data_IF_123290192611
#
_entry.id   IF_123290192611
#
_cell.length_a   1.000
_cell.length_b   1.000
_cell.length_c   1.000
_cell.angle_alpha   90.00
_cell.angle_beta   90.00
_cell.angle_gamma   90.00
#
_symmetry.space_group_name_H-M   'P 1'
#
loop_
_entity.id
_entity.type
_entity.pdbx_description
1 polymer ?
#
# COMPACT_ATOMS: atom_id res chain seq x y z
N UNK A 1 -6.03 -15.73 -16.55
CA UNK A 1 -7.26 -14.98 -16.23
C UNK A 1 -6.83 -13.77 -15.89
N UNK A 2 -8.23 -12.81 -16.90
CA UNK A 2 -7.43 -11.56 -16.97
C UNK A 2 -7.75 -10.75 -15.35
N UNK A 3 -6.68 -9.80 -14.84
CA UNK A 3 -6.92 -8.47 -13.59
C UNK A 3 -8.21 -8.78 -13.33
N UNK A 4 -9.56 -8.23 -14.18
CA UNK A 4 -10.46 -8.14 -14.04
C UNK A 4 -11.76 -9.22 -13.64
N UNK A 5 -11.44 -10.15 -13.67
CA UNK A 5 -11.88 -11.32 -13.62
C UNK A 5 -11.62 -11.81 -12.36
N UNK A 6 -10.37 -11.21 -11.66
CA UNK A 6 -9.96 -11.32 -10.12
C UNK A 6 -11.13 -11.27 -9.23
N UNK A 7 -11.46 -12.40 -8.67
CA UNK A 7 -12.83 -12.25 -7.47
C UNK A 7 -12.24 -11.39 -6.62
N UNK A 8 -13.15 -11.18 -5.74
CA UNK A 8 -13.61 -9.48 -4.77
C UNK A 8 -12.91 -10.32 -3.53
N UNK A 9 -12.10 -10.57 -2.54
CA UNK A 9 -11.62 -10.58 -1.46
C UNK A 9 -12.70 -10.27 -0.38
N UNK A 10 -13.18 -11.31 -0.37
CA UNK A 10 -14.59 -11.63 1.19
C UNK A 10 -14.14 -11.42 2.38
N UNK A 11 -13.03 -12.14 2.25
CA UNK A 11 -12.28 -12.35 4.14
C UNK A 11 -11.10 -11.50 3.53
N UNK A 12 -10.78 -10.35 5.47
CA UNK A 12 -9.77 -10.39 5.11
C UNK A 12 -8.67 -11.10 5.73
N UNK A 13 -8.06 -11.81 5.22
CA UNK A 13 -7.15 -13.05 5.08
C UNK A 13 -5.52 -12.60 4.82
N UNK A 14 -4.51 -12.57 5.48
CA UNK A 14 -3.33 -12.44 4.90
C UNK A 14 -2.89 -13.02 3.73
N UNK A 15 -2.71 -14.23 3.49
CA UNK A 15 -2.86 -15.17 2.33
C UNK A 15 -3.39 -14.57 1.32
N UNK A 16 -4.82 -14.33 1.54
CA UNK A 16 -5.43 -13.68 -0.33
C UNK A 16 -5.14 -12.12 -0.30
N UNK A 17 -4.69 -11.38 0.53
CA UNK A 17 -4.12 -9.99 0.26
C UNK A 17 -2.88 -10.35 -0.28
N UNK A 18 -1.99 -11.12 0.22
CA UNK A 18 -0.53 -11.61 -0.70
C UNK A 18 -1.32 -11.94 -1.62
N UNK A 19 -1.84 -12.84 -1.96
CA UNK A 19 -2.25 -13.59 -3.40
C UNK A 19 -2.65 -12.26 -4.74
N UNK A 20 -3.45 -11.52 -3.87
CA UNK A 20 -3.97 -9.85 -4.85
C UNK A 20 -3.02 -9.24 -5.10
N UNK A 21 -2.18 -9.03 -4.01
CA UNK A 21 -0.94 -8.16 -4.45
C UNK A 21 0.05 -8.70 -5.56
N UNK A 22 -0.11 -10.03 -4.96
CA UNK A 22 1.28 -11.00 -5.93
C UNK A 22 0.59 -11.03 -7.60
N UNK A 23 -0.29 -11.03 -7.89
CA UNK A 23 -1.41 -11.22 -9.31
C UNK A 23 -1.57 -9.90 -9.47
N UNK A 24 -1.49 -8.84 -8.94
CA UNK A 24 -1.93 -7.20 -9.64
C UNK A 24 -0.15 -6.86 -10.06
N UNK A 25 0.94 -7.39 -9.06
CA UNK A 25 2.46 -7.18 -9.55
C UNK A 25 2.84 -7.59 -11.05
N UNK A 26 2.24 -9.29 -11.15
CA UNK A 26 2.38 -9.82 -12.38
C UNK A 26 1.74 -9.39 -13.60
N UNK A 27 0.41 -9.13 -13.53
CA UNK A 27 0.12 -8.13 -14.58
C UNK A 27 0.20 -7.27 -14.57
N UNK A 28 0.36 -6.46 -13.80
CA UNK A 28 1.20 -4.53 -14.29
C UNK A 28 2.37 -4.95 -14.63
N UNK A 29 3.16 -5.90 -14.60
CA UNK A 29 4.88 -6.14 -14.84
C UNK A 29 4.63 -6.87 -16.55
N UNK A 30 3.65 -7.68 -16.79
CA UNK A 30 3.22 -8.37 -18.02
C UNK A 30 2.43 -6.89 -19.24
N UNK A 31 1.84 -6.00 -18.62
CA UNK A 31 1.53 -4.70 -19.37
C UNK A 31 2.72 -4.42 -19.68
N UNK A 32 3.63 -3.62 -18.78
CA UNK A 32 4.71 -2.64 -18.43
C UNK A 32 5.59 -3.68 -19.99
N UNK A 33 5.98 -4.51 -19.84
CA UNK A 33 6.42 -5.65 -20.99
C UNK A 33 5.81 -5.60 -22.43
N UNK A 34 4.82 -5.52 -22.51
CA UNK A 34 4.18 -5.13 -23.45
C UNK A 34 4.53 -3.86 -23.92
N UNK A 35 4.75 -2.90 -23.54
CA UNK A 35 4.88 -1.42 -23.86
C UNK A 35 3.99 -0.33 -23.76
N UNK A 36 3.07 -0.65 -23.27
CA UNK A 36 1.81 -0.03 -22.75
C UNK A 36 2.24 0.60 -21.34
N UNK A 37 3.00 1.51 -20.85
CA UNK A 37 4.06 2.57 -20.07
C UNK A 37 2.78 3.17 -20.13
N UNK A 38 1.28 3.66 -19.73
CA UNK A 38 0.42 4.81 -19.89
C UNK A 38 1.07 5.35 -18.29
N UNK A 39 1.51 6.56 -18.50
CA UNK A 39 1.68 7.70 -17.30
C UNK A 39 0.73 7.66 -17.18
N UNK A 40 -0.36 7.56 -17.38
CA UNK A 40 -2.06 8.23 -16.63
C UNK A 40 -2.84 7.30 -16.06
N UNK A 41 -1.88 5.57 -16.09
CA UNK A 41 -3.00 4.33 -16.02
C UNK A 41 -2.89 4.45 -13.84
N UNK A 42 -2.54 5.00 -13.47
CA UNK A 42 -2.26 5.14 -12.15
C UNK A 42 -4.04 4.66 -11.24
N UNK A 43 -4.34 6.10 -11.49
CA UNK A 43 -5.81 5.88 -11.16
C UNK A 43 -6.80 4.93 -11.66
N UNK A 44 -6.94 4.27 -12.84
CA UNK A 44 -7.04 3.34 -12.99
C UNK A 44 -7.08 1.88 -12.21
N UNK A 45 -5.61 1.75 -12.10
CA UNK A 45 -5.50 0.73 -11.44
C UNK A 45 -5.68 0.59 -10.31
N UNK A 46 -5.39 1.71 -9.57
CA UNK A 46 -6.07 1.91 -7.84
C UNK A 46 -7.75 1.73 -8.10
N UNK A 47 -8.04 1.97 -8.71
CA UNK A 47 -10.06 1.99 -8.89
C UNK A 47 -10.14 0.19 -8.88
N UNK A 48 -9.17 -0.37 -9.69
CA UNK A 48 -8.87 -1.84 -10.02
C UNK A 48 -8.98 -2.39 -8.57
N UNK A 49 -7.94 -2.00 -8.44
CA UNK A 49 -7.71 -2.65 -6.46
C UNK A 49 -8.34 -2.48 -5.71
N UNK A 50 -8.75 -1.37 -5.32
CA UNK A 50 -10.05 -0.87 -4.43
C UNK A 50 -11.85 -1.82 -4.99
N UNK A 51 -11.74 -1.47 -5.99
CA UNK A 51 -12.88 -2.60 -6.53
C UNK A 51 -12.36 -4.50 -5.42
N UNK A 52 -11.39 -4.54 -5.32
CA UNK A 52 -11.10 -6.04 -5.61
C UNK A 52 -10.81 -6.49 -4.04
N UNK A 53 -10.80 -5.54 -2.83
CA UNK A 53 -10.58 -5.36 -1.70
C UNK A 53 -12.14 -5.31 -1.07
N UNK A 54 -12.42 -5.36 0.32
CA UNK A 54 -13.45 -4.92 1.43
C UNK A 54 -13.19 -3.61 1.47
N UNK A 55 -14.51 -2.77 1.75
CA UNK A 55 -14.81 -1.34 2.21
C UNK A 55 -13.45 -1.24 3.30
N UNK A 56 -13.93 -1.91 4.69
CA UNK A 56 -12.99 -1.77 5.65
C UNK A 56 -11.22 -1.40 5.58
N UNK A 57 -11.06 -2.30 4.69
CA UNK A 57 -9.46 -1.86 4.25
C UNK A 57 -9.05 -0.64 3.28
N UNK A 58 -10.39 -0.42 2.33
CA UNK A 58 -10.06 0.89 1.87
C UNK A 58 -10.04 2.24 2.39
N UNK A 59 -11.26 2.02 3.37
CA UNK A 59 -11.28 3.01 4.25
C UNK A 59 -9.82 3.44 5.36
N UNK A 60 -9.19 2.19 5.49
CA UNK A 60 -7.83 2.24 6.62
C UNK A 60 -6.88 2.72 5.04
N UNK A 61 -6.96 2.68 4.00
CA UNK A 61 -6.47 2.91 3.16
C UNK A 61 -6.64 4.69 3.17
N UNK A 62 -7.68 4.90 2.53
CA UNK A 62 -7.96 6.54 2.79
C UNK A 62 -7.81 7.24 3.94
N UNK A 63 -7.52 6.66 5.08
CA UNK A 63 -7.27 7.43 6.45
C UNK A 63 -5.50 7.82 6.62
N UNK A 64 -4.88 6.69 5.42
CA UNK A 64 -3.23 6.97 5.75
C UNK A 64 -2.82 7.86 4.53
N UNK A 65 -3.60 8.29 3.85
CA UNK A 65 -3.37 9.20 2.22
C UNK A 65 -3.48 10.41 3.34
N UNK A 66 -2.00 10.98 3.14
CA UNK A 66 -1.66 12.70 3.74
C UNK A 66 -2.63 14.06 3.39
N UNK A 67 -2.98 14.13 2.02
CA UNK A 67 -3.30 15.41 0.72
C UNK A 67 -3.94 15.19 0.16
N UNK A 68 -5.02 13.96 0.23
CA UNK A 68 -6.36 14.04 -1.05
C UNK A 68 -5.72 13.67 -2.40
N UNK A 69 -4.34 13.45 -2.53
CA UNK A 69 -4.02 13.53 -3.97
C UNK A 69 -4.27 11.69 -4.11
N UNK A 70 -3.99 11.58 -4.90
CA UNK A 70 -4.55 10.11 -5.65
C UNK A 70 -2.91 9.08 -5.83
N UNK A 71 -2.11 8.78 -4.85
CA UNK A 71 -0.59 8.05 -4.98
C UNK A 71 -0.91 7.16 -6.34
N UNK A 72 0.17 6.91 -6.58
CA UNK A 72 0.64 5.72 -7.65
C UNK A 72 0.18 4.51 -7.22
N UNK A 73 -0.29 3.81 -7.59
CA UNK A 73 -1.17 1.93 -7.65
C UNK A 73 0.35 1.29 -6.59
N UNK A 74 1.26 1.71 -6.90
CA UNK A 74 2.53 0.92 -6.10
C UNK A 74 2.36 1.17 -3.97
N UNK A 75 2.05 2.64 -3.88
CA UNK A 75 1.61 2.90 -2.29
C UNK A 75 0.35 2.21 -2.20
N UNK A 76 -0.37 1.43 -2.90
CA UNK A 76 -1.93 0.98 -2.42
C UNK A 76 -1.52 -0.32 -2.19
N UNK A 77 -0.25 -0.98 -3.25
CA UNK A 77 0.43 -2.34 -3.06
C UNK A 77 0.84 -2.74 -1.81
N UNK A 78 1.72 -1.69 -1.32
CA UNK A 78 2.56 -1.56 -0.54
C UNK A 78 2.26 -1.79 0.85
N UNK A 79 0.79 -1.03 0.91
CA UNK A 79 -0.06 -0.82 2.25
C UNK A 79 -0.87 -2.58 2.17
N UNK A 80 -1.38 -2.66 1.22
CA UNK A 80 -1.88 -4.18 0.93
C UNK A 80 -0.89 -4.96 1.67
N UNK A 81 0.68 -5.30 0.96
CA UNK A 81 1.79 -5.63 1.56
C UNK A 81 1.65 -5.79 2.70
N UNK A 82 1.75 -4.86 3.30
CA UNK A 82 2.27 -4.28 4.85
C UNK A 82 0.72 -5.22 5.57
N UNK A 83 0.10 -4.98 5.00
CA UNK A 83 -1.82 -5.58 6.17
C UNK A 83 -1.09 -7.04 5.83
N UNK A 84 -1.00 -7.23 4.98
CA UNK A 84 -0.75 -8.71 4.40
C UNK A 84 0.27 -9.39 5.41
N UNK A 85 1.47 -8.63 6.31
CA UNK A 85 2.27 -8.96 7.13
C UNK A 85 1.82 -8.46 8.37
N UNK A 86 1.31 -7.15 8.60
CA UNK A 86 0.91 -7.29 10.24
C UNK A 86 -0.57 -8.30 10.22
N UNK A 87 -0.78 -9.09 11.40
CA UNK A 87 -1.78 -9.99 11.77
C UNK A 87 -2.67 -8.97 13.14
N UNK A 88 -2.35 -7.40 13.05
CA UNK A 88 -3.26 -6.41 13.26
C UNK A 88 -3.31 -5.54 12.86
N UNK A 89 -4.61 -4.65 12.86
CA UNK A 89 -5.28 -3.59 11.94
C UNK A 89 -3.70 -2.38 12.20
N UNK A 90 -3.63 -1.94 11.32
CA UNK A 90 -2.77 -0.88 11.09
C UNK A 90 -3.20 0.35 12.08
N UNK A 91 -3.13 0.72 13.36
CA UNK A 91 -2.98 1.49 14.33
C UNK A 91 -2.36 2.59 13.24
N UNK A 92 -2.77 3.73 13.01
CA UNK A 92 -2.10 5.30 12.61
C UNK A 92 -0.91 5.74 13.28
N UNK A 93 0.28 4.87 13.51
CA UNK A 93 1.36 5.77 13.55
C UNK A 93 1.26 6.86 13.06
N UNK A 94 0.92 8.34 13.44
CA UNK A 94 1.45 9.33 13.16
C UNK A 94 2.55 9.36 12.59
N UNK A 95 2.58 9.95 11.37
CA UNK A 95 3.94 10.37 10.95
C UNK A 95 4.37 11.50 11.66
N UNK A 96 5.20 10.58 12.55
CA UNK A 96 6.34 11.64 13.47
C UNK A 96 7.05 12.76 12.50
N UNK A 97 6.91 13.91 12.40
CA UNK A 97 7.05 14.20 11.28
C UNK A 97 8.87 14.84 11.91
N UNK A 98 9.73 14.12 10.62
CA UNK A 98 11.04 14.18 11.18
C UNK A 98 11.38 15.80 10.94
N UNK A 99 11.94 16.49 12.32
CA UNK A 99 12.61 16.79 12.38
C UNK A 99 13.83 16.99 12.80
N UNK A 100 14.79 17.38 12.11
CA UNK A 100 16.20 17.03 12.48
C UNK A 100 16.73 18.49 13.19
N UNK A 101 16.85 18.27 14.91
CA UNK A 101 17.32 18.85 15.07
C UNK A 101 18.58 17.40 16.47
N UNK A 102 19.89 17.40 15.92
CA UNK A 102 20.50 16.57 16.99
C UNK A 102 20.72 17.17 18.41
N UNK A 103 20.63 15.92 19.00
CA UNK A 103 21.27 16.61 20.16
C UNK A 103 21.93 15.38 20.83
N UNK A 104 22.60 15.35 20.70
CA UNK A 104 24.20 14.41 21.22
C UNK A 104 24.31 14.33 23.04
N UNK A 105 24.12 13.13 23.38
CA UNK A 105 24.31 13.49 25.19
C UNK A 105 25.60 12.93 24.74
N UNK A 106 27.09 13.50 24.88
CA UNK A 106 28.50 13.45 26.03
C UNK A 106 28.26 13.42 27.17
N UNK A 107 28.19 11.90 27.63
CA UNK A 107 28.59 11.82 28.66
C UNK A 107 30.13 11.98 29.03
N UNK A 108 30.39 12.56 29.82
CA UNK A 108 31.73 12.62 30.91
C UNK A 108 31.43 12.59 32.24
N UNK A 109 32.22 12.10 32.72
CA UNK A 109 32.40 12.25 34.67
C UNK A 109 33.52 13.09 35.04
N UNK A 110 32.75 13.12 36.40
CA UNK A 110 33.18 14.07 37.62
C UNK A 110 34.95 13.86 37.36
N UNK A 111 35.85 14.68 38.13
CA UNK A 111 36.62 14.18 39.42
C UNK A 111 35.45 15.29 40.62
#
# INVERSE_FOLDING_TARGET
MAIIDYPRITKESPTELRRLVHTFKQHIYALNKLGESYPDTSAMLNSLILSKIPLSIQKQWEMTLPNNEVPPYIHLLNFLERLARSSRPITTVKQTRESPEQTTPVRQRAP
#
